data_IF_013785604259
#
_entry.id   IF_013785604259
#
_cell.length_a   1.000
_cell.length_b   1.000
_cell.length_c   1.000
_cell.angle_alpha   90.00
_cell.angle_beta   90.00
_cell.angle_gamma   90.00
#
_symmetry.space_group_name_H-M   'P 1'
#
loop_
_entity.id
_entity.type
_entity.pdbx_description
1 polymer ?
#
# COMPACT_ATOMS: atom_id res chain seq x y z
N UNK A 1 -12.52 7.68 -7.95
CA UNK A 1 -12.77 8.87 -7.06
C UNK A 1 -12.10 9.72 -8.31
N UNK A 2 -13.88 10.83 -8.42
CA UNK A 2 -13.91 11.91 -9.32
C UNK A 2 -13.05 11.62 -10.68
N UNK A 3 -13.22 10.16 -11.19
CA UNK A 3 -13.52 9.51 -12.66
C UNK A 3 -11.99 8.89 -12.79
N UNK A 4 -10.76 9.04 -11.52
CA UNK A 4 -9.70 8.55 -11.87
C UNK A 4 -9.78 7.26 -11.11
N UNK A 5 -9.35 6.06 -11.53
CA UNK A 5 -8.88 4.84 -10.32
C UNK A 5 -7.80 5.47 -9.42
N UNK A 6 -8.08 4.46 -7.85
CA UNK A 6 -7.61 4.66 -6.88
C UNK A 6 -6.11 4.62 -7.04
N UNK A 7 -5.67 3.61 -7.76
CA UNK A 7 -4.21 3.54 -7.58
C UNK A 7 -3.45 4.59 -8.59
N UNK A 8 -4.29 5.57 -9.48
CA UNK A 8 -3.21 6.58 -10.16
C UNK A 8 -3.26 7.36 -8.92
N UNK A 9 -4.25 7.58 -7.97
CA UNK A 9 -4.00 8.72 -6.79
C UNK A 9 -2.59 7.93 -6.06
N UNK A 10 -2.84 6.98 -5.61
CA UNK A 10 -1.70 6.26 -5.21
C UNK A 10 -0.36 6.26 -5.73
N UNK A 11 -0.05 5.69 -7.26
CA UNK A 11 1.02 5.97 -7.85
C UNK A 11 1.49 7.58 -7.81
N UNK A 12 0.66 8.78 -8.27
CA UNK A 12 0.59 9.73 -8.09
C UNK A 12 1.21 10.44 -6.60
N UNK A 13 0.63 10.13 -5.53
CA UNK A 13 1.31 9.80 -4.34
C UNK A 13 2.82 9.56 -4.20
N UNK A 14 2.92 8.25 -4.79
CA UNK A 14 4.17 7.63 -4.63
C UNK A 14 5.29 8.58 -5.16
N UNK A 15 5.18 8.75 -6.54
CA UNK A 15 6.01 9.60 -7.72
C UNK A 15 6.17 11.05 -6.91
N UNK A 16 5.58 11.51 -6.29
CA UNK A 16 5.91 12.83 -5.39
C UNK A 16 6.46 13.11 -4.41
N UNK A 17 7.18 12.00 -3.54
CA UNK A 17 8.22 11.23 -2.76
C UNK A 17 9.41 10.87 -3.63
N UNK A 18 9.19 10.38 -4.99
CA UNK A 18 10.35 9.73 -5.64
C UNK A 18 10.06 8.05 -5.75
N UNK A 19 9.27 7.73 -5.32
CA UNK A 19 8.93 6.33 -5.17
C UNK A 19 8.63 5.84 -6.81
N UNK A 20 9.63 5.39 -7.76
CA UNK A 20 9.62 5.09 -8.88
C UNK A 20 9.38 3.47 -9.42
N UNK A 21 9.89 2.53 -8.39
CA UNK A 21 10.07 0.85 -8.36
C UNK A 21 8.78 0.60 -7.96
N UNK A 22 7.88 0.02 -8.13
CA UNK A 22 6.30 0.10 -7.54
C UNK A 22 6.19 -1.48 -8.20
N UNK A 23 6.09 -2.59 -7.36
CA UNK A 23 5.42 -3.74 -7.56
C UNK A 23 3.74 -3.41 -6.91
N UNK A 24 2.97 -4.13 -8.25
CA UNK A 24 1.60 -4.38 -8.02
C UNK A 24 1.01 -5.48 -7.61
N UNK A 25 0.58 -5.64 -6.97
CA UNK A 25 -0.09 -7.42 -6.54
C UNK A 25 -1.32 -7.21 -7.47
N UNK A 26 -1.59 -7.72 -8.25
CA UNK A 26 -2.65 -8.52 -8.52
C UNK A 26 -3.30 -9.85 -8.52
N UNK A 27 -4.64 -10.05 -8.59
CA UNK A 27 -5.31 -11.45 -8.62
C UNK A 27 -6.50 -11.32 -9.99
N UNK A 28 -7.92 -11.29 -9.36
CA UNK A 28 -9.04 -11.54 -10.11
C UNK A 28 -8.76 -10.03 -10.80
N UNK A 29 -9.06 -10.16 -12.09
CA UNK A 29 -9.10 -9.43 -13.35
C UNK A 29 -7.88 -8.37 -13.26
N UNK A 30 -6.22 -8.83 -13.41
CA UNK A 30 -5.33 -8.60 -13.60
C UNK A 30 -5.02 -7.52 -15.18
N UNK A 31 -5.89 -8.09 -16.00
CA UNK A 31 -5.81 -7.96 -17.22
C UNK A 31 -5.93 -6.40 -17.16
N UNK A 32 -7.01 -5.99 -16.66
CA UNK A 32 -7.93 -4.80 -16.69
C UNK A 32 -6.80 -3.61 -15.74
N UNK A 33 -6.00 -3.96 -15.33
CA UNK A 33 -5.01 -3.84 -13.92
C UNK A 33 -3.72 -3.24 -14.75
N UNK A 34 -3.17 -4.30 -15.34
CA UNK A 34 -2.37 -4.06 -16.55
C UNK A 34 -2.14 -3.24 -18.09
N UNK A 35 -3.69 -3.80 -18.23
CA UNK A 35 -3.76 -2.76 -19.53
C UNK A 35 -4.30 -1.52 -19.36
N UNK A 36 -4.45 -1.10 -18.00
CA UNK A 36 -4.88 0.12 -17.53
C UNK A 36 -3.34 0.37 -17.33
N UNK A 37 -2.74 0.48 -16.55
CA UNK A 37 -0.86 0.61 -15.51
C UNK A 37 -0.01 0.50 -16.63
N UNK A 38 -0.34 0.01 -17.25
CA UNK A 38 0.89 -0.52 -18.31
C UNK A 38 2.37 -0.70 -17.63
N UNK A 39 3.29 -0.52 -18.50
CA UNK A 39 4.67 -0.60 -17.56
C UNK A 39 4.94 0.64 -16.49
N UNK A 40 3.72 1.67 -15.98
CA UNK A 40 3.74 2.90 -15.31
C UNK A 40 4.89 3.91 -15.67
N UNK A 41 5.19 4.26 -17.00
CA UNK A 41 6.12 4.83 -17.43
C UNK A 41 4.95 6.36 -17.40
N UNK A 42 3.67 6.04 -17.92
CA UNK A 42 2.89 7.51 -17.66
C UNK A 42 3.00 8.39 -16.59
N UNK A 43 3.25 7.38 -15.69
CA UNK A 43 2.99 8.17 -13.95
C UNK A 43 4.41 8.29 -13.51
N UNK A 44 5.59 8.25 -14.20
CA UNK A 44 6.97 8.47 -13.69
C UNK A 44 7.41 7.28 -12.83
N UNK A 45 6.71 5.81 -12.89
CA UNK A 45 6.99 4.91 -11.90
C UNK A 45 7.68 3.70 -12.89
N UNK A 46 8.22 2.44 -12.42
CA UNK A 46 8.60 1.19 -13.10
C UNK A 46 7.46 0.20 -12.44
N UNK A 47 6.42 -0.07 -13.10
CA UNK A 47 5.37 -1.30 -12.68
C UNK A 47 5.48 -2.48 -12.90
N UNK A 48 5.98 -3.03 -11.92
CA UNK A 48 6.03 -4.82 -11.63
C UNK A 48 4.73 -5.57 -11.26
N UNK A 49 4.43 -6.56 -12.39
CA UNK A 49 2.93 -7.00 -11.52
C UNK A 49 3.44 -8.70 -10.69
N UNK A 50 3.10 -8.65 -10.09
CA UNK A 50 2.96 -9.59 -8.70
C UNK A 50 1.54 -10.49 -9.19
N UNK A 51 1.59 -11.82 -9.88
CA UNK A 51 0.40 -12.04 -10.09
C UNK A 51 0.00 -13.27 -8.89
N UNK A 52 -0.91 -13.04 -8.26
CA UNK A 52 -1.52 -14.00 -7.31
C UNK A 52 -2.24 -15.36 -7.56
N UNK A 53 -1.88 -16.26 -7.79
CA UNK A 53 -2.70 -17.40 -8.40
C UNK A 53 -4.26 -17.24 -7.36
N UNK A 54 -3.91 -17.35 -5.78
CA UNK A 54 -5.24 -17.33 -4.62
C UNK A 54 -4.73 -16.38 -3.82
N UNK A 55 -5.79 -15.78 -3.35
CA UNK A 55 -5.29 -14.48 -2.00
C UNK A 55 -4.68 -15.39 -1.24
N UNK A 56 -3.28 -14.62 -0.93
CA UNK A 56 -1.96 -14.91 -0.10
C UNK A 56 -2.24 -14.06 1.38
N UNK A 57 -3.19 -13.21 1.38
CA UNK A 57 -3.63 -12.40 2.60
C UNK A 57 -2.48 -10.98 2.43
N UNK A 58 -2.50 -10.27 3.22
CA UNK A 58 -2.35 -8.58 3.47
C UNK A 58 -0.74 -8.56 3.00
N UNK A 59 0.14 -9.77 3.43
CA UNK A 59 1.66 -9.20 3.11
C UNK A 59 2.01 -10.77 2.37
N UNK A 60 0.78 -11.63 1.73
CA UNK A 60 1.68 -12.38 1.33
C UNK A 60 2.11 -12.68 -0.17
N UNK A 61 1.97 -11.11 -1.03
CA UNK A 61 2.53 -10.77 -2.04
C UNK A 61 4.12 -10.69 -1.82
N UNK A 62 4.28 -10.16 -1.01
CA UNK A 62 5.81 -10.35 -0.64
C UNK A 62 6.79 -11.51 -0.78
N UNK A 63 5.67 -12.16 -0.71
CA UNK A 63 6.56 -13.96 -0.85
C UNK A 63 7.39 -14.17 -2.46
N UNK A 64 6.02 -13.15 -3.02
CA UNK A 64 6.31 -13.29 -4.94
C UNK A 64 7.06 -11.97 -5.21
N UNK A 65 7.63 -11.45 -4.63
CA UNK A 65 8.67 -10.41 -4.69
C UNK A 65 10.05 -10.89 -4.72
N UNK A 66 10.38 -11.34 -5.57
CA UNK A 66 11.85 -12.19 -5.19
C UNK A 66 13.27 -11.73 -4.96
N UNK A 67 13.14 -10.45 -5.38
CA UNK A 67 14.05 -9.97 -5.12
C UNK A 67 13.55 -8.15 -4.82
N UNK A 68 13.70 -7.54 -4.19
CA UNK A 68 13.50 -6.02 -4.10
C UNK A 68 14.52 -4.90 -4.93
N UNK A 69 14.12 -4.36 -5.81
CA UNK A 69 15.20 -3.35 -6.22
C UNK A 69 16.07 -2.31 -5.22
N UNK A 70 15.36 -2.47 -4.08
CA UNK A 70 16.45 -1.63 -2.80
C UNK A 70 15.80 -2.20 -1.76
N UNK A 71 16.90 -1.86 -0.82
CA UNK A 71 17.15 -2.43 0.52
C UNK A 71 15.51 -1.94 1.70
N UNK A 72 14.87 -1.36 1.30
CA UNK A 72 14.07 -0.65 2.07
C UNK A 72 12.32 -0.94 1.09
N UNK A 73 11.17 -1.39 1.61
CA UNK A 73 10.28 -1.35 0.74
C UNK A 73 9.15 -0.86 1.45
N UNK A 74 8.40 0.21 1.25
CA UNK A 74 7.32 0.75 0.99
C UNK A 74 5.71 -0.54 0.85
N UNK A 75 5.44 -1.06 1.75
CA UNK A 75 4.21 -1.82 2.09
C UNK A 75 2.83 -0.83 2.26
N UNK A 76 2.03 -0.76 1.02
CA UNK A 76 0.53 0.36 1.90
C UNK A 76 -0.50 -0.64 0.70
N UNK A 77 -1.52 -0.71 1.17
CA UNK A 77 -3.07 -1.14 0.38
C UNK A 77 -3.10 -0.39 -0.62
N UNK A 78 -3.22 -1.34 -1.90
CA UNK A 78 -3.51 -0.78 -3.30
C UNK A 78 -4.94 0.37 -3.42
N UNK A 79 -5.72 -0.20 -2.34
CA UNK A 79 -6.86 0.90 -2.37
C UNK A 79 -6.88 2.27 -1.13
N UNK A 80 -6.04 1.96 -0.54
CA UNK A 80 -5.60 3.06 0.45
C UNK A 80 -5.71 4.64 0.07
N UNK A 81 -6.19 5.33 0.44
CA UNK A 81 -6.02 7.12 -0.30
C UNK A 81 -5.69 7.54 1.18
N UNK A 82 -4.40 7.67 1.00
CA UNK A 82 -3.99 8.99 2.32
C UNK A 82 -2.68 10.02 1.71
N UNK A 83 -2.76 11.14 2.83
CA UNK A 83 -2.26 12.25 2.54
C UNK A 83 -0.77 12.12 3.64
N UNK A 84 -0.04 11.02 3.77
CA UNK A 84 0.85 10.54 5.22
C UNK A 84 1.73 10.96 4.41
N UNK A 85 3.09 11.64 5.25
CA UNK A 85 4.48 11.80 5.00
C UNK A 85 5.22 11.27 4.71
N UNK A 86 5.12 10.63 3.53
CA UNK A 86 5.84 9.09 2.99
C UNK A 86 7.55 9.52 3.39
N UNK A 87 8.28 10.67 3.13
CA UNK A 87 9.60 11.51 3.17
C UNK A 87 10.23 11.15 5.12
N UNK A 88 8.66 11.79 5.97
CA UNK A 88 8.96 12.03 7.02
C UNK A 88 8.88 10.50 7.89
N UNK A 89 8.05 9.99 7.57
CA UNK A 89 8.10 8.61 7.87
C UNK A 89 9.29 7.72 7.33
N UNK A 90 9.83 7.55 6.29
CA UNK A 90 11.25 6.86 5.61
C UNK A 90 12.06 7.66 6.74
N UNK A 91 12.62 9.08 6.51
CA UNK A 91 13.32 9.33 7.53
C UNK A 91 13.56 8.66 9.00
N UNK A 92 12.28 8.81 9.44
CA UNK A 92 12.04 8.00 10.96
C UNK A 92 12.74 6.49 11.02
N UNK A 93 12.32 6.31 9.96
CA UNK A 93 12.34 4.54 10.05
C UNK A 93 13.83 4.28 9.95
N UNK A 94 15.02 4.92 9.09
CA UNK A 94 16.10 5.16 8.37
C UNK A 94 16.92 5.15 10.29
N UNK A 95 16.23 6.29 10.54
CA UNK A 95 17.15 7.13 11.98
C UNK A 95 16.67 5.66 12.96
N UNK A 96 15.55 5.31 12.91
CA UNK A 96 15.25 4.14 14.29
C UNK A 96 16.35 3.25 14.33
N UNK A 97 16.96 2.64 13.25
CA UNK A 97 16.84 1.10 13.26
C UNK A 97 16.32 0.01 13.72
N UNK A 98 14.68 0.45 13.54
CA UNK A 98 13.65 -0.64 13.70
C UNK A 98 13.89 -1.29 12.48
N UNK A 99 12.98 -2.65 12.64
CA UNK A 99 12.98 -3.65 11.28
C UNK A 99 12.26 -3.40 10.72
N UNK A 100 10.82 -2.46 11.44
CA UNK A 100 9.13 -1.63 10.41
C UNK A 100 9.02 -0.66 11.39
N UNK A 101 8.85 0.15 10.59
CA UNK A 101 7.77 1.26 11.09
C UNK A 101 6.60 1.19 10.35
N UNK A 102 5.22 1.41 11.05
CA UNK A 102 4.02 1.28 10.68
C UNK A 102 3.38 2.57 11.22
N UNK A 103 2.52 3.37 9.76
CA UNK A 103 1.73 4.30 10.26
C UNK A 103 -0.01 3.81 10.70
N UNK A 104 -0.33 4.60 11.71
CA UNK A 104 -1.50 4.26 12.07
C UNK A 104 -2.47 5.91 12.24
N UNK A 105 -3.55 5.37 12.37
CA UNK A 105 -4.56 6.77 12.32
C UNK A 105 -5.74 6.02 13.42
N UNK A 106 -6.63 7.04 14.47
CA UNK A 106 -6.98 6.88 15.16
C UNK A 106 -8.43 6.59 14.02
N UNK A 107 -9.17 5.72 14.79
CA UNK A 107 -10.60 5.42 14.08
C UNK A 107 -11.16 5.06 14.99
N UNK A 108 -12.54 6.47 15.28
CA UNK A 108 -13.27 6.28 16.34
C UNK A 108 -14.73 5.59 15.29
N UNK A 109 -14.98 4.70 16.14
CA UNK A 109 -16.43 4.18 16.04
C UNK A 109 -17.63 4.52 16.67
N UNK A 110 -18.59 5.13 16.40
CA UNK A 110 -19.67 5.56 16.86
C UNK A 110 -20.43 4.26 17.54
N UNK A 111 -20.72 3.86 18.23
CA UNK A 111 -21.68 2.50 18.20
C UNK A 111 -23.11 3.01 18.68
N UNK A 112 -23.76 2.72 17.64
CA UNK A 112 -25.39 3.43 17.97
C UNK A 112 -26.31 2.75 18.90
N UNK A 113 -25.01 1.63 20.02
CA UNK A 113 -26.06 1.03 20.59
C UNK A 113 -25.57 1.36 21.88
N UNK A 114 -26.33 0.97 23.41
CA UNK A 114 -25.36 0.69 24.71
C UNK A 114 -24.51 -0.20 24.66
N UNK A 115 -23.22 0.45 25.64
CA UNK A 115 -22.27 -0.31 25.92
C UNK A 115 -22.49 -0.78 27.48
N UNK A 116 -22.41 -2.22 27.48
CA UNK A 116 -22.82 -2.90 28.66
C UNK A 116 -21.10 -3.52 29.09
N UNK A 117 -19.97 -3.04 30.60
CA UNK A 117 -19.40 -3.68 30.81
C UNK A 117 -19.93 -5.32 31.83
N UNK A 118 -19.27 -6.52 31.54
CA UNK A 118 -19.78 -6.89 32.70
C UNK A 118 -18.53 -7.56 32.80
N UNK A 119 -18.48 -7.00 34.62
CA UNK A 119 -17.20 -7.59 34.81
C UNK A 119 -17.86 -9.22 35.20
N UNK A 120 -16.99 -10.33 35.04
CA UNK A 120 -17.19 -11.89 35.30
C UNK A 120 -16.36 -12.13 36.50
N UNK A 121 -17.36 -13.08 37.21
CA UNK A 121 -16.38 -13.16 38.91
C UNK A 121 -15.79 -14.75 38.05
#
# INVERSE_FOLDING_TARGET
VHGRPIIEHILGLLGRFGVEDVSVSVNYLKEKVQDHLGDGSRFGARIDYLVEQEPLGTAGALRLLERPAHDVVLLMNGDLLTDVDLEGMFQLFTRSRAAMAVATTEHHVDLPYAVMDLEGD
#
